data_IF_527669642360
#
_entry.id   IF_527669642360
#
_cell.length_a   1.000
_cell.length_b   1.000
_cell.length_c   1.000
_cell.angle_alpha   90.00
_cell.angle_beta   90.00
_cell.angle_gamma   90.00
#
_symmetry.space_group_name_H-M   'P 1'
#
loop_
_entity.id
_entity.type
_entity.pdbx_description
1 polymer ?
#
# COMPACT_ATOMS: atom_id res chain seq x y z
N UNK A 1 -11.68 14.31 -0.38
CA UNK A 1 -13.42 14.58 0.27
C UNK A 1 -12.92 14.48 1.94
N UNK A 2 -13.79 15.25 2.45
CA UNK A 2 -13.98 15.35 4.17
C UNK A 2 -14.88 14.92 4.53
N UNK A 3 -14.29 14.20 5.94
CA UNK A 3 -15.40 13.75 6.74
C UNK A 3 -15.61 14.69 8.27
N UNK A 4 -16.95 14.74 8.32
CA UNK A 4 -17.59 16.15 9.36
C UNK A 4 -17.53 15.39 10.69
N UNK A 5 -16.79 15.18 11.33
CA UNK A 5 -16.79 14.21 12.80
C UNK A 5 -17.25 14.93 14.12
N UNK A 6 -17.73 16.80 13.94
CA UNK A 6 -18.07 17.42 14.75
C UNK A 6 -19.25 16.87 15.91
N UNK A 7 -19.97 16.22 15.50
CA UNK A 7 -21.48 15.16 16.29
C UNK A 7 -20.49 14.48 17.50
N UNK A 8 -19.56 13.38 16.69
CA UNK A 8 -18.98 12.60 17.10
C UNK A 8 -18.22 13.01 18.50
N UNK A 9 -17.32 14.03 17.82
CA UNK A 9 -16.36 14.37 19.31
C UNK A 9 -17.07 15.04 20.21
N UNK A 10 -18.06 15.88 20.01
CA UNK A 10 -18.83 16.65 20.97
C UNK A 10 -19.86 15.55 21.53
N UNK A 11 -20.15 14.04 21.45
CA UNK A 11 -20.48 13.12 21.96
C UNK A 11 -22.64 12.96 21.37
N UNK A 12 -22.56 14.03 20.45
CA UNK A 12 -23.89 13.91 20.24
C UNK A 12 -24.35 12.32 19.56
N UNK A 13 -23.40 11.66 18.38
CA UNK A 13 -23.64 10.45 18.16
C UNK A 13 -22.59 9.84 18.38
N UNK A 14 -22.89 8.14 18.41
CA UNK A 14 -22.09 7.58 18.89
C UNK A 14 -21.16 6.63 18.33
N UNK A 15 -21.92 6.57 16.82
CA UNK A 15 -21.33 6.40 15.83
C UNK A 15 -21.62 6.90 13.98
N UNK A 16 -20.83 6.93 13.12
CA UNK A 16 -20.98 7.73 11.79
C UNK A 16 -20.75 6.38 10.63
N UNK A 17 -21.31 5.92 9.88
CA UNK A 17 -20.44 5.03 8.57
C UNK A 17 -20.17 5.83 7.48
N UNK A 18 -19.23 5.64 6.79
CA UNK A 18 -19.36 6.36 5.51
C UNK A 18 -18.47 5.16 4.23
N UNK A 19 -18.95 5.88 2.98
CA UNK A 19 -18.28 4.67 1.62
C UNK A 19 -17.98 5.92 0.71
N UNK A 20 -17.00 5.83 0.34
CA UNK A 20 -16.53 6.65 -0.56
C UNK A 20 -15.55 5.74 -1.81
N UNK A 21 -15.36 6.39 -2.79
CA UNK A 21 -14.67 6.07 -4.17
C UNK A 21 -13.89 7.09 -4.54
N UNK A 22 -12.52 6.34 -4.55
CA UNK A 22 -11.32 7.31 -4.56
C UNK A 22 -10.27 7.38 -6.20
N UNK A 23 -10.18 8.31 -6.70
CA UNK A 23 -9.89 8.45 -7.94
C UNK A 23 -8.22 8.41 -8.24
N UNK A 24 -7.12 7.72 -7.58
CA UNK A 24 -5.93 7.91 -8.08
C UNK A 24 -5.29 7.07 -9.25
N UNK A 25 -6.20 6.72 -10.47
CA UNK A 25 -5.63 6.87 -11.60
C UNK A 25 -4.02 7.49 -12.27
N UNK A 26 -4.09 8.99 -11.85
CA UNK A 26 -2.83 9.40 -12.06
C UNK A 26 -2.12 9.37 -10.29
N UNK A 27 -2.51 8.98 -9.80
CA UNK A 27 -1.30 8.74 -8.35
C UNK A 27 -0.31 7.54 -8.97
N UNK A 28 1.21 8.13 -8.56
CA UNK A 28 2.61 7.77 -8.99
C UNK A 28 3.36 7.01 -7.58
N UNK A 29 3.38 5.95 -7.69
CA UNK A 29 4.45 5.38 -6.85
C UNK A 29 5.78 4.99 -7.70
N UNK A 30 6.68 5.48 -7.32
CA UNK A 30 7.99 5.41 -7.94
C UNK A 30 7.78 6.06 -9.73
N UNK A 31 7.98 4.65 -10.40
CA UNK A 31 7.40 5.34 -11.74
C UNK A 31 6.45 4.67 -12.54
N UNK A 32 5.41 4.07 -11.79
CA UNK A 32 4.02 3.72 -12.33
C UNK A 32 2.99 4.32 -11.59
N UNK A 33 2.03 3.96 -12.29
CA UNK A 33 0.75 4.27 -11.90
C UNK A 33 0.06 3.30 -11.46
N UNK A 34 0.00 2.62 -10.01
CA UNK A 34 -0.64 1.09 -9.85
C UNK A 34 -2.14 1.17 -9.72
N UNK A 35 -2.83 2.16 -9.38
CA UNK A 35 -3.95 1.83 -9.44
C UNK A 35 -4.59 1.92 -10.45
N UNK A 36 -4.82 0.47 -10.65
CA UNK A 36 -5.82 0.04 -12.04
C UNK A 36 -7.49 0.25 -11.96
N UNK A 37 -8.14 0.38 -10.95
CA UNK A 37 -9.31 0.82 -10.23
C UNK A 37 -9.45 1.83 -9.12
N UNK A 38 -10.74 2.34 -9.47
CA UNK A 38 -11.15 3.65 -8.05
C UNK A 38 -10.62 2.93 -6.28
N UNK A 39 -10.28 3.53 -5.59
CA UNK A 39 -9.73 2.71 -3.90
C UNK A 39 -11.58 3.15 -3.70
N UNK A 40 -12.22 2.04 -3.26
CA UNK A 40 -13.49 2.14 -2.70
C UNK A 40 -12.86 1.56 -1.08
N UNK A 41 -13.46 2.73 -0.48
CA UNK A 41 -13.29 3.17 0.69
C UNK A 41 -14.48 2.65 1.54
N UNK A 42 -15.11 1.43 2.68
CA UNK A 42 -16.03 2.27 4.02
C UNK A 42 -15.47 1.78 4.67
N UNK A 43 -16.22 2.37 6.07
CA UNK A 43 -15.76 2.54 7.55
C UNK A 43 -17.02 2.76 7.98
N UNK A 44 -16.06 2.69 9.60
CA UNK A 44 -17.30 3.31 10.53
C UNK A 44 -16.21 4.29 11.49
N UNK A 45 -16.48 5.71 11.83
CA UNK A 45 -16.21 6.31 12.52
C UNK A 45 -16.85 6.37 14.21
N UNK A 46 -16.47 6.34 15.36
CA UNK A 46 -16.80 6.05 16.77
C UNK A 46 -16.60 6.94 17.94
N UNK A 47 -17.36 6.95 18.29
CA UNK A 47 -16.70 7.50 19.92
C UNK A 47 -16.94 6.92 21.23
N UNK A 48 -16.27 6.34 21.93
CA UNK A 48 -16.45 5.30 22.84
C UNK A 48 -15.86 5.90 24.46
N UNK A 49 -16.44 6.16 25.49
CA UNK A 49 -15.94 6.98 26.36
C UNK A 49 -14.49 7.99 25.97
N UNK A 50 -15.49 8.63 25.13
CA UNK A 50 -14.52 9.69 24.48
C UNK A 50 -13.26 10.26 23.91
N UNK A 51 -13.07 8.45 23.12
CA UNK A 51 -12.06 7.96 22.45
C UNK A 51 -12.81 7.97 21.14
N UNK A 52 -12.66 8.70 20.37
CA UNK A 52 -12.83 8.70 18.86
C UNK A 52 -11.95 8.05 17.57
N UNK A 53 -12.61 6.91 17.17
CA UNK A 53 -11.88 5.90 16.17
C UNK A 53 -12.44 5.92 15.15
N UNK A 54 -11.80 6.20 13.66
CA UNK A 54 -11.91 5.21 12.88
C UNK A 54 -11.58 4.02 12.44
N UNK A 55 -12.56 3.28 11.49
CA UNK A 55 -11.97 2.13 11.44
C UNK A 55 -12.75 1.90 9.61
N UNK A 56 -11.95 1.29 9.20
CA UNK A 56 -12.32 1.23 7.70
C UNK A 56 -11.22 0.53 6.60
N UNK A 57 -12.12 0.06 5.77
CA UNK A 57 -11.47 -0.95 4.23
C UNK A 57 -10.99 -0.52 3.53
N UNK A 58 -10.49 -0.40 2.94
CA UNK A 58 -9.46 -0.14 1.37
C UNK A 58 -9.71 -1.04 0.48
N UNK A 59 -10.17 -0.84 -0.82
CA UNK A 59 -10.42 -2.39 -1.64
C UNK A 59 -9.69 -0.88 -3.12
N UNK A 60 -9.19 -2.22 -3.84
CA UNK A 60 -8.61 -1.43 -4.55
C UNK A 60 -7.91 -2.90 -5.48
N UNK A 61 -7.68 -2.54 -7.09
CA UNK A 61 -6.80 -3.72 -8.10
C UNK A 61 -5.54 -2.84 -8.09
N UNK A 62 -4.41 -3.30 -8.25
CA UNK A 62 -2.98 -2.59 -8.48
C UNK A 62 -2.42 -3.35 -9.64
N UNK A 63 -1.89 -2.60 -10.93
CA UNK A 63 -1.55 -3.34 -11.59
C UNK A 63 -0.24 -3.21 -11.99
N UNK A 64 0.98 -3.82 -11.72
CA UNK A 64 2.26 -3.69 -11.87
C UNK A 64 3.09 -4.32 -12.87
N UNK A 65 3.97 -4.25 -13.09
CA UNK A 65 5.35 -4.95 -13.52
C UNK A 65 5.80 -5.88 -12.50
N UNK A 66 5.44 -7.42 -12.88
CA UNK A 66 6.82 -8.01 -12.03
C UNK A 66 8.07 -7.79 -11.68
N UNK A 67 8.77 -7.27 -10.50
CA UNK A 67 9.64 -7.43 -10.34
C UNK A 67 11.19 -8.62 -10.77
N UNK A 68 10.60 -9.60 -11.17
CA UNK A 68 11.19 -11.00 -11.85
C UNK A 68 11.21 -10.57 -13.48
N UNK A 69 10.25 -10.85 -13.70
CA UNK A 69 9.99 -11.05 -15.31
C UNK A 69 9.45 -10.00 -16.06
N UNK A 70 9.36 -8.65 -15.27
CA UNK A 70 8.38 -7.65 -15.80
C UNK A 70 7.26 -7.37 -16.82
N UNK A 71 6.32 -8.89 -16.97
CA UNK A 71 5.09 -8.92 -17.14
C UNK A 71 4.46 -8.41 -16.64
N UNK A 72 3.43 -7.76 -16.90
CA UNK A 72 1.99 -6.65 -16.44
C UNK A 72 1.43 -7.57 -15.86
N UNK A 73 0.89 -6.97 -14.63
CA UNK A 73 0.99 -8.02 -13.18
C UNK A 73 -0.80 -7.46 -12.59
N UNK A 74 -1.63 -8.38 -12.88
CA UNK A 74 -2.71 -7.56 -12.00
C UNK A 74 -3.20 -8.25 -10.85
N UNK A 75 -3.33 -7.62 -9.73
CA UNK A 75 -3.34 -8.02 -8.52
C UNK A 75 -4.87 -7.09 -7.40
N UNK A 76 -5.85 -8.08 -6.29
CA UNK A 76 -6.20 -7.52 -5.73
C UNK A 76 -5.65 -6.75 -4.67
N UNK A 77 -6.22 -5.47 -3.95
CA UNK A 77 -5.54 -4.72 -2.59
C UNK A 77 -6.50 -4.87 -2.02
N UNK A 78 -6.54 -5.62 -0.86
CA UNK A 78 -7.59 -4.84 0.50
C UNK A 78 -6.46 -5.09 1.52
N UNK A 79 -7.13 -4.02 2.13
CA UNK A 79 -6.49 -3.39 3.57
C UNK A 79 -7.58 -3.26 4.82
N UNK A 80 -7.32 -3.22 5.94
CA UNK A 80 -8.04 -2.51 7.05
C UNK A 80 -7.25 -1.55 7.96
N UNK A 81 -7.67 -0.47 7.91
CA UNK A 81 -6.98 0.20 9.12
C UNK A 81 -8.02 0.86 10.19
N UNK A 82 -7.56 0.97 11.38
CA UNK A 82 -8.32 1.73 12.92
C UNK A 82 -7.31 2.75 13.29
N UNK A 83 -7.68 4.06 13.47
CA UNK A 83 -6.86 4.90 14.07
C UNK A 83 -7.41 5.64 14.86
N UNK A 84 -6.79 6.24 15.97
CA UNK A 84 -7.27 7.17 17.17
C UNK A 84 -7.12 8.52 16.71
N UNK A 85 -8.51 9.08 16.85
CA UNK A 85 -8.74 10.42 16.06
C UNK A 85 -8.78 11.44 17.52
N UNK A 86 -7.77 12.65 17.46
CA UNK A 86 -7.65 13.24 18.50
C UNK A 86 -7.73 15.04 17.52
N UNK A 87 -8.46 15.53 18.63
CA UNK A 87 -8.39 16.90 18.57
C UNK A 87 -7.43 18.41 18.03
N UNK A 88 -6.53 17.50 19.07
CA UNK A 88 -4.97 18.58 19.52
C UNK A 88 -4.52 17.47 20.21
N UNK A 89 -3.12 17.81 19.94
CA UNK A 89 -2.05 16.55 20.75
C UNK A 89 -1.30 17.82 22.11
N UNK A 90 -1.80 17.41 23.19
CA UNK A 90 -1.36 17.45 24.34
C UNK A 90 -0.01 16.83 24.71
N UNK A 91 1.41 17.41 23.72
CA UNK A 91 2.70 16.25 24.17
C UNK A 91 3.01 16.47 23.15
N UNK A 92 4.02 15.08 22.99
CA UNK A 92 5.03 14.75 21.67
C UNK A 92 4.02 13.77 21.02
N UNK A 93 4.07 14.67 19.27
CA UNK A 93 3.46 13.35 18.49
C UNK A 93 4.60 12.38 18.28
N UNK A 94 3.56 11.36 19.09
CA UNK A 94 4.06 9.45 18.85
C UNK A 94 4.06 8.97 17.45
N UNK A 95 3.05 9.72 16.58
CA UNK A 95 3.00 9.17 15.56
C UNK A 95 1.38 8.19 15.35
N UNK A 96 1.57 8.16 16.48
CA UNK A 96 0.12 7.45 16.72
C UNK A 96 -1.20 7.47 17.04
N UNK A 97 -1.61 8.89 16.93
CA UNK A 97 -3.07 9.98 16.53
C UNK A 97 -2.81 10.64 15.63
N UNK A 98 -4.17 10.37 14.68
CA UNK A 98 -4.31 11.75 13.35
C UNK A 98 -5.15 12.49 14.26
N UNK A 99 -4.52 13.68 14.26
CA UNK A 99 -4.94 14.67 14.21
C UNK A 99 -6.25 15.81 13.68
N UNK A 100 -7.12 15.74 13.66
CA UNK A 100 -7.87 16.44 12.68
C UNK A 100 -7.99 17.72 12.64
N UNK A 101 -8.78 18.11 11.42
CA UNK A 101 -8.39 19.32 11.24
C UNK A 101 -9.33 20.57 11.93
N UNK A 102 -8.97 22.08 12.25
CA UNK A 102 -9.97 22.81 12.57
C UNK A 102 -11.52 22.53 12.49
N UNK A 103 -12.59 22.39 12.67
CA UNK A 103 -13.80 22.11 12.76
C UNK A 103 -13.93 20.46 13.08
N UNK A 104 -12.99 19.93 13.45
CA UNK A 104 -13.21 17.85 13.53
C UNK A 104 -13.30 17.73 12.44
N UNK A 105 -12.82 18.38 10.87
CA UNK A 105 -12.80 17.58 9.74
C UNK A 105 -11.13 16.93 9.35
N UNK A 106 -11.53 15.66 8.47
CA UNK A 106 -10.91 14.72 8.47
C UNK A 106 -10.78 14.24 7.03
N UNK A 107 -9.34 14.83 6.08
CA UNK A 107 -9.20 14.34 4.99
C UNK A 107 -9.06 12.89 4.61
N UNK A 108 -10.36 12.36 4.39
CA UNK A 108 -9.78 11.09 4.09
C UNK A 108 -8.97 10.34 3.22
N UNK A 109 -9.10 11.32 1.98
CA UNK A 109 -8.03 11.12 0.86
C UNK A 109 -7.00 11.02 1.08
N UNK A 110 -6.35 12.22 2.14
CA UNK A 110 -4.45 12.09 2.49
C UNK A 110 -4.50 10.93 3.20
N UNK A 111 -5.54 10.59 4.25
CA UNK A 111 -5.37 9.64 5.37
C UNK A 111 -5.48 8.23 4.30
N UNK A 112 -6.42 7.99 3.69
CA UNK A 112 -5.99 6.66 3.01
C UNK A 112 -5.19 6.43 1.52
N UNK A 113 -4.68 7.44 1.55
CA UNK A 113 -3.55 7.57 0.61
C UNK A 113 -2.08 7.14 1.26
N UNK A 114 -1.72 7.85 2.41
CA UNK A 114 -0.96 7.45 3.31
C UNK A 114 -1.17 6.06 3.87
N UNK A 115 -2.03 5.57 4.36
CA UNK A 115 -2.06 4.12 5.01
C UNK A 115 -1.98 3.44 4.31
N UNK A 116 -2.39 3.49 2.65
CA UNK A 116 -2.17 2.38 1.65
C UNK A 116 -0.90 2.67 1.13
N UNK A 117 -0.02 3.36 0.81
CA UNK A 117 1.44 3.33 0.53
C UNK A 117 2.35 2.65 1.28
N UNK A 118 1.56 3.04 2.69
CA UNK A 118 2.57 1.86 3.91
C UNK A 118 2.04 0.84 3.82
N UNK A 119 1.25 0.55 3.87
CA UNK A 119 1.31 -1.18 3.16
C UNK A 119 1.46 -1.73 1.74
N UNK A 120 1.86 -0.68 1.01
CA UNK A 120 2.15 -1.32 -0.60
C UNK A 120 2.39 -2.41 0.13
N UNK A 121 2.48 -3.50 -0.97
CA UNK A 121 3.50 -4.42 -1.29
C UNK A 121 4.60 -4.14 -1.58
N UNK A 122 6.13 -4.43 -0.92
CA UNK A 122 7.40 -4.37 -1.29
C UNK A 122 8.04 -5.02 -2.37
N UNK A 123 7.08 -6.80 -2.89
CA UNK A 123 7.10 -7.19 -4.14
C UNK A 123 6.20 -7.42 -4.59
N UNK A 124 6.47 -7.53 -6.19
CA UNK A 124 5.31 -7.77 -7.34
C UNK A 124 5.56 -9.08 -7.98
N UNK A 125 4.80 -9.83 -7.67
CA UNK A 125 5.01 -11.04 -8.24
C UNK A 125 4.13 -11.80 -9.40
N UNK A 126 4.34 -11.87 -10.72
CA UNK A 126 3.29 -12.62 -11.31
C UNK A 126 2.88 -13.83 -11.06
N UNK A 127 3.69 -14.43 -9.97
CA UNK A 127 3.39 -15.93 -9.48
C UNK A 127 4.48 -15.76 -8.37
N UNK A 128 4.55 -16.85 -7.39
CA UNK A 128 5.36 -17.18 -6.38
C UNK A 128 6.46 -17.60 -6.77
N UNK A 129 6.76 -18.45 -7.86
CA UNK A 129 7.42 -19.69 -8.23
C UNK A 129 8.50 -18.51 -9.60
N UNK A 130 7.90 -17.37 -9.73
CA UNK A 130 8.79 -16.60 -11.12
C UNK A 130 10.03 -16.73 -11.32
N UNK A 131 10.85 -17.49 -12.30
CA UNK A 131 11.73 -17.48 -12.23
C UNK A 131 12.55 -16.32 -12.73
N UNK A 132 11.75 -15.57 -13.74
CA UNK A 132 12.27 -13.82 -13.52
C UNK A 132 12.58 -13.96 -15.21
N UNK A 133 13.65 -12.87 -15.66
CA UNK A 133 14.23 -13.02 -17.45
C UNK A 133 15.83 -13.35 -17.13
N UNK A 134 16.55 -13.77 -17.53
CA UNK A 134 17.54 -14.05 -18.12
C UNK A 134 18.54 -12.74 -17.93
N UNK A 135 19.44 -12.96 -16.76
CA UNK A 135 20.70 -11.67 -17.10
C UNK A 135 21.19 -11.25 -18.16
N UNK A 136 21.26 -12.07 -18.79
CA UNK A 136 22.41 -12.30 -19.96
C UNK A 136 21.74 -11.67 -21.11
N UNK A 137 20.56 -12.45 -21.63
CA UNK A 137 19.79 -12.85 -22.92
C UNK A 137 18.37 -11.87 -22.73
N UNK A 138 17.49 -11.53 -21.43
CA UNK A 138 16.52 -11.10 -21.44
C UNK A 138 15.47 -11.77 -21.46
N UNK A 139 15.46 -13.44 -21.97
CA UNK A 139 14.17 -14.41 -21.91
C UNK A 139 13.69 -14.42 -20.99
N UNK A 140 12.51 -14.66 -20.81
CA UNK A 140 11.48 -14.57 -19.83
C UNK A 140 11.81 -16.51 -19.52
N UNK A 141 12.23 -16.87 -18.49
CA UNK A 141 12.39 -17.77 -18.33
C UNK A 141 11.15 -18.76 -17.38
N UNK A 142 9.88 -18.00 -17.52
CA UNK A 142 9.01 -18.44 -17.49
C UNK A 142 8.19 -19.00 -18.38
N UNK A 143 8.35 -19.07 -19.26
CA UNK A 143 7.98 -19.21 -20.63
C UNK A 143 8.74 -19.85 -21.91
N UNK A 144 10.33 -19.66 -21.81
CA UNK A 144 11.12 -20.57 -22.31
C UNK A 144 12.48 -20.74 -21.28
N UNK A 145 13.18 -21.84 -22.31
CA UNK A 145 14.79 -22.30 -21.43
C UNK A 145 15.35 -21.34 -21.90
N UNK A 146 16.47 -20.48 -21.80
CA UNK A 146 17.58 -19.94 -21.85
C UNK A 146 18.30 -20.57 -22.46
N UNK A 147 19.19 -20.41 -23.78
CA UNK A 147 20.04 -21.23 -24.79
C UNK A 147 21.42 -20.52 -24.17
N UNK A 148 22.23 -19.88 -23.01
CA UNK A 148 23.10 -19.64 -22.40
C UNK A 148 23.67 -20.01 -21.57
N UNK A 149 24.98 -21.25 -22.22
CA UNK A 149 25.73 -22.23 -21.52
C UNK A 149 26.48 -21.90 -20.43
N UNK A 150 27.01 -20.53 -20.33
CA UNK A 150 27.78 -20.26 -19.18
C UNK A 150 27.42 -19.16 -18.15
N UNK A 151 27.32 -19.42 -17.10
CA UNK A 151 26.86 -18.16 -15.94
C UNK A 151 28.58 -17.78 -16.34
N UNK A 152 29.11 -16.26 -16.57
CA UNK A 152 30.80 -15.80 -16.22
C UNK A 152 30.26 -15.43 -14.72
N UNK A 153 30.70 -16.24 -14.23
CA UNK A 153 31.38 -15.82 -12.44
C UNK A 153 31.73 -14.92 -12.33
N UNK A 154 31.30 -13.59 -11.77
CA UNK A 154 32.20 -12.09 -11.40
C UNK A 154 33.39 -12.49 -11.25
N UNK A 155 34.51 -11.58 -11.70
CA UNK A 155 36.09 -12.40 -11.48
C UNK A 155 36.24 -12.40 -9.66
N UNK A 156 35.72 -11.14 -9.31
CA UNK A 156 35.84 -10.59 -7.91
C UNK A 156 35.13 -12.03 -6.69
N UNK A 157 34.41 -12.67 -7.59
CA UNK A 157 33.30 -13.77 -6.48
C UNK A 157 34.40 -15.05 -6.70
N UNK A 158 35.17 -15.15 -7.45
CA UNK A 158 35.75 -16.56 -8.02
C UNK A 158 36.53 -17.18 -6.42
N UNK A 159 37.07 -16.31 -5.95
CA UNK A 159 38.03 -16.16 -4.41
C UNK A 159 37.16 -17.31 -3.70
N UNK A 160 35.87 -16.77 -3.84
CA UNK A 160 34.72 -17.63 -2.81
C UNK A 160 34.36 -18.93 -3.09
N UNK A 161 34.71 -19.19 -4.60
CA UNK A 161 34.59 -20.87 -4.52
C UNK A 161 35.46 -21.66 -4.22
N UNK A 162 36.51 -21.33 -3.70
CA UNK A 162 37.36 -21.73 -3.00
C UNK A 162 37.31 -22.15 -1.67
N UNK A 163 36.30 -21.44 -1.40
CA UNK A 163 35.61 -21.72 0.30
C UNK A 163 34.49 -22.76 0.29
N UNK A 164 33.71 -23.11 -1.07
CA UNK A 164 32.72 -23.77 -1.19
C UNK A 164 33.11 -25.24 -1.37
N UNK A 165 34.89 -25.65 -1.53
CA UNK A 165 34.87 -26.58 -1.63
C UNK A 165 35.53 -27.96 -0.93
#
# INVERSE_FOLDING_TARGET
MFLELKKLFIGETASESFAAELDWSAERVGSCCPFAAPVRVSGTASNTAGIVRIQYQADTVLKMPCDRCAVETVQPFSRNFLHILVASLNGEDTGEWIVVESGYRLNLDELVLADMLLEFPSKFLCKPDCKGICPRCGANLNQTACRCTDKPIDPRLEILKSLLG
#
